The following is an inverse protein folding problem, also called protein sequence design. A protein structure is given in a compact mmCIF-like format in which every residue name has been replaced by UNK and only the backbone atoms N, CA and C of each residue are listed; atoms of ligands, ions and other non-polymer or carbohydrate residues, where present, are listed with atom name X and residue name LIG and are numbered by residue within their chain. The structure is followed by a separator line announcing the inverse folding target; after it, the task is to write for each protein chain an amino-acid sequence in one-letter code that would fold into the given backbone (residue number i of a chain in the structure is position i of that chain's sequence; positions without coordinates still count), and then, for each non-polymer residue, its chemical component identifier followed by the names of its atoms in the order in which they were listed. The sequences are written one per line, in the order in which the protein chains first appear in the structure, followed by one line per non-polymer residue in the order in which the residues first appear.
data_IF_744460820521
#
_entry.id   IF_744460820521
#
_cell.length_a   1.000
_cell.length_b   1.000
_cell.length_c   1.000
_cell.angle_alpha   90.00
_cell.angle_beta   90.00
_cell.angle_gamma   90.00
#
_symmetry.space_group_name_H-M   'P 1'
#
loop_
_entity.id
_entity.type
_entity.pdbx_description
1 polymer ?
#
# COMPACT_ATOMS: atom_id res chain seq x y z
N UNK A 1 -2.30 -21.18 21.81
CA UNK A 1 -3.66 -21.96 20.75
C UNK A 1 -4.26 -20.65 20.08
N UNK A 2 -4.26 -18.85 20.50
CA UNK A 2 -4.70 -18.28 19.64
C UNK A 2 -3.57 -17.92 18.69
N UNK A 3 -2.15 -17.81 18.55
CA UNK A 3 -1.30 -17.74 17.76
C UNK A 3 -1.59 -19.09 16.65
N UNK A 4 -1.97 -20.18 16.92
CA UNK A 4 -2.17 -21.27 16.59
C UNK A 4 -3.51 -21.71 15.45
N UNK A 5 -4.41 -20.75 15.79
CA UNK A 5 -5.57 -20.56 15.40
C UNK A 5 -5.39 -19.90 14.53
N UNK A 6 -4.98 -18.32 14.82
CA UNK A 6 -4.62 -17.63 13.51
C UNK A 6 -4.14 -17.93 12.57
N UNK A 7 -2.88 -18.53 12.51
CA UNK A 7 -2.01 -19.04 12.00
C UNK A 7 -2.18 -20.27 10.01
N UNK A 8 -3.69 -21.49 11.28
CA UNK A 8 -4.13 -21.99 10.53
C UNK A 8 -5.31 -21.07 9.74
N UNK A 9 -6.35 -19.93 10.09
CA UNK A 9 -7.02 -19.01 9.47
C UNK A 9 -6.29 -19.02 8.33
N UNK A 10 -5.22 -18.28 8.79
CA UNK A 10 -4.47 -17.11 7.71
C UNK A 10 -3.98 -18.52 6.20
N UNK A 11 -3.58 -19.95 7.17
CA UNK A 11 -3.50 -20.36 6.02
C UNK A 11 -4.28 -21.23 5.11
N UNK A 12 -5.85 -21.03 5.75
CA UNK A 12 -7.20 -21.27 4.63
C UNK A 12 -7.67 -20.47 4.38
N UNK A 13 -6.88 -19.48 4.64
CA UNK A 13 -7.63 -17.92 3.44
C UNK A 13 -7.41 -17.89 2.28
N UNK A 14 -5.39 -17.95 2.74
CA UNK A 14 -3.77 -18.23 1.54
C UNK A 14 -4.74 -19.06 0.17
N UNK A 15 -5.12 -20.44 1.10
CA UNK A 15 -5.15 -21.16 0.26
C UNK A 15 -6.54 -21.12 -1.03
N UNK A 16 -7.51 -20.19 -0.14
CA UNK A 16 -8.81 -20.29 -0.48
C UNK A 16 -8.82 -19.11 -1.86
N UNK A 17 -7.58 -18.18 -1.02
CA UNK A 17 -7.77 -16.97 -2.24
C UNK A 17 -7.09 -17.42 -3.51
N UNK A 18 -6.15 -18.40 -3.46
CA UNK A 18 -4.94 -18.82 -4.52
C UNK A 18 -5.89 -19.77 -5.75
N UNK A 19 -6.80 -20.44 -4.93
CA UNK A 19 -7.65 -21.42 -5.43
C UNK A 19 -8.55 -21.42 -6.93
N UNK A 20 -9.16 -19.92 -5.94
CA UNK A 20 -10.07 -18.90 -7.24
C UNK A 20 -9.58 -19.01 -8.57
N UNK A 21 -8.22 -17.87 -8.19
CA UNK A 21 -7.75 -17.22 -9.86
C UNK A 21 -7.14 -18.71 -10.44
N UNK A 22 -6.40 -19.70 -9.54
CA UNK A 22 -6.00 -20.93 -10.23
C UNK A 22 -7.24 -21.12 -11.74
N UNK A 23 -7.97 -21.93 -10.97
CA UNK A 23 -9.22 -22.26 -11.33
C UNK A 23 -9.70 -21.22 -12.84
N UNK A 24 -9.49 -20.33 -12.56
CA UNK A 24 -9.78 -19.22 -13.43
C UNK A 24 -8.82 -19.23 -14.83
N UNK A 25 -7.66 -18.85 -14.25
CA UNK A 25 -6.08 -19.35 -14.52
C UNK A 25 -6.11 -20.78 -16.06
N UNK A 26 -6.98 -21.95 -15.24
CA UNK A 26 -6.71 -22.97 -15.73
C UNK A 26 -8.07 -23.11 -16.96
N UNK A 27 -9.03 -22.74 -16.55
CA UNK A 27 -10.40 -21.84 -17.63
C UNK A 27 -10.10 -21.62 -18.79
N UNK A 28 -9.54 -20.49 -18.64
CA UNK A 28 -8.52 -19.09 -20.09
C UNK A 28 -7.74 -19.89 -20.44
N UNK A 29 -7.03 -20.75 -20.28
CA UNK A 29 -6.02 -21.64 -20.82
C UNK A 29 -6.62 -22.90 -21.68
N UNK A 30 -7.29 -23.24 -21.48
CA UNK A 30 -8.13 -24.41 -22.06
C UNK A 30 -9.55 -23.47 -22.97
N UNK A 31 -9.98 -22.60 -23.16
CA UNK A 31 -10.70 -21.79 -23.90
C UNK A 31 -9.40 -21.42 -25.02
N UNK A 32 -8.07 -20.83 -24.33
CA UNK A 32 -7.05 -20.16 -25.62
C UNK A 32 -6.70 -21.45 -26.24
N UNK A 33 -6.47 -23.20 -25.63
CA UNK A 33 -5.92 -24.21 -26.52
C UNK A 33 -7.08 -24.66 -27.86
N UNK A 34 -8.25 -24.54 -27.24
CA UNK A 34 -9.84 -24.99 -28.01
C UNK A 34 -9.73 -23.72 -29.32
N UNK A 35 -9.59 -22.64 -29.14
CA UNK A 35 -9.86 -21.49 -29.87
C UNK A 35 -8.41 -21.15 -30.82
N UNK A 36 -7.40 -21.24 -30.62
CA UNK A 36 -6.43 -20.78 -31.24
C UNK A 36 -6.11 -20.91 -32.42
N UNK A 37 -6.66 -22.06 -32.64
CA UNK A 37 -6.52 -22.54 -34.33
C UNK A 37 -7.57 -22.56 -35.13
N UNK A 38 -9.44 -22.25 -34.76
CA UNK A 38 -10.50 -22.14 -34.67
C UNK A 38 -10.76 -20.53 -35.39
N UNK A 39 -10.51 -19.62 -33.98
CA UNK A 39 -10.55 -18.13 -33.85
C UNK A 39 -9.40 -17.72 -33.47
N UNK A 40 -8.97 -17.49 -34.08
CA UNK A 40 -7.04 -16.68 -33.34
C UNK A 40 -7.52 -15.67 -32.68
N UNK A 41 -7.91 -14.88 -32.95
CA UNK A 41 -8.37 -13.43 -32.11
C UNK A 41 -9.31 -13.96 -30.63
N UNK A 42 -10.29 -14.74 -30.50
CA UNK A 42 -10.91 -14.81 -28.87
C UNK A 42 -9.52 -16.24 -28.48
N UNK A 43 -8.76 -17.16 -29.12
CA UNK A 43 -7.70 -17.45 -28.72
C UNK A 43 -6.70 -16.66 -27.88
N UNK A 44 -6.39 -15.36 -28.64
CA UNK A 44 -5.48 -14.73 -28.00
C UNK A 44 -6.12 -13.31 -27.11
N UNK A 45 -7.25 -13.35 -26.87
CA UNK A 45 -8.30 -12.91 -25.94
C UNK A 45 -8.21 -13.38 -24.73
N UNK A 46 -8.43 -14.94 -24.64
CA UNK A 46 -8.27 -15.88 -23.86
C UNK A 46 -6.81 -15.64 -23.11
N UNK A 47 -5.61 -15.80 -23.54
CA UNK A 47 -4.10 -15.81 -23.25
C UNK A 47 -4.08 -14.81 -22.91
N UNK A 48 -4.76 -13.61 -23.29
CA UNK A 48 -4.52 -12.45 -22.28
C UNK A 48 -5.08 -12.26 -21.15
N UNK A 49 -5.95 -13.20 -20.96
CA UNK A 49 -7.16 -12.98 -19.61
C UNK A 49 -6.11 -13.85 -18.54
N UNK A 50 -5.53 -15.05 -19.33
CA UNK A 50 -4.76 -15.63 -18.66
C UNK A 50 -3.55 -15.34 -18.13
N UNK A 51 -3.25 -14.45 -18.49
CA UNK A 51 -1.75 -13.67 -18.39
C UNK A 51 -2.13 -12.83 -17.45
N UNK A 52 -3.30 -12.32 -17.30
CA UNK A 52 -3.60 -11.07 -15.97
C UNK A 52 -4.08 -11.61 -14.97
N UNK A 53 -4.75 -12.72 -14.87
CA UNK A 53 -5.24 -13.61 -13.69
C UNK A 53 -4.10 -14.06 -13.42
N UNK A 54 -2.81 -14.91 -13.86
CA UNK A 54 -1.24 -15.17 -13.33
C UNK A 54 -1.02 -13.76 -12.78
N UNK A 55 -0.53 -12.75 -13.34
CA UNK A 55 -0.06 -11.51 -13.12
C UNK A 55 -0.97 -11.33 -11.72
N UNK A 56 -2.24 -11.40 -11.36
CA UNK A 56 -2.91 -11.00 -10.04
C UNK A 56 -2.17 -12.13 -8.97
N UNK A 57 -2.31 -12.98 -9.27
CA UNK A 57 -1.73 -14.46 -8.77
C UNK A 57 -0.45 -14.05 -7.97
N UNK A 58 0.48 -13.59 -8.89
CA UNK A 58 1.84 -13.24 -7.91
C UNK A 58 1.72 -12.04 -7.24
N UNK A 59 0.85 -10.94 -7.43
CA UNK A 59 1.04 -10.18 -6.51
C UNK A 59 0.27 -10.39 -4.94
N UNK A 60 -0.85 -11.25 -5.15
CA UNK A 60 -1.29 -12.08 -3.96
C UNK A 60 -0.16 -12.75 -2.90
N UNK A 61 0.71 -13.83 -3.98
CA UNK A 61 2.07 -14.36 -3.27
C UNK A 61 2.76 -13.19 -3.00
N UNK A 62 3.30 -12.30 -3.26
CA UNK A 62 3.76 -10.95 -2.47
C UNK A 62 3.43 -10.29 -1.92
N UNK A 63 2.36 -10.05 -1.84
CA UNK A 63 0.74 -9.70 -0.46
C UNK A 63 1.82 -10.60 0.86
N UNK A 64 1.07 -11.55 0.54
CA UNK A 64 1.49 -12.54 1.69
C UNK A 64 2.48 -12.92 2.36
N UNK A 65 3.70 -12.65 1.33
CA UNK A 65 5.43 -13.18 1.52
C UNK A 65 5.37 -11.41 2.42
N UNK A 66 5.02 -10.12 1.98
CA UNK A 66 5.34 -9.10 2.30
C UNK A 66 5.09 -8.92 4.27
N UNK A 67 3.73 -9.36 3.95
CA UNK A 67 3.05 -9.98 5.72
C UNK A 67 3.50 -10.28 6.36
N UNK A 68 3.91 -12.07 6.33
CA UNK A 68 5.08 -12.57 6.83
C UNK A 68 6.09 -12.14 7.35
N UNK A 69 7.15 -11.49 6.27
CA UNK A 69 8.57 -11.38 6.34
C UNK A 69 8.39 -9.78 7.06
N UNK A 70 7.45 -9.03 7.03
CA UNK A 70 7.17 -7.55 7.86
C UNK A 70 6.99 -7.99 9.11
N UNK A 71 6.25 -9.16 9.59
CA UNK A 71 5.81 -9.15 10.95
C UNK A 71 6.93 -9.69 12.06
N UNK A 72 8.09 -10.47 11.30
CA UNK A 72 8.81 -11.49 12.07
C UNK A 72 10.35 -11.24 11.94
N UNK A 73 10.83 -10.14 10.67
CA UNK A 73 11.72 -9.74 10.90
C UNK A 73 12.44 -9.04 11.60
N UNK A 74 13.64 -8.85 11.69
CA UNK A 74 14.75 -7.61 12.75
C UNK A 74 14.49 -6.09 12.30
N UNK A 75 14.20 -5.45 12.38
CA UNK A 75 14.31 -4.08 11.84
C UNK A 75 15.66 -3.37 11.89
N UNK A 76 15.79 -2.66 10.37
CA UNK A 76 17.48 -1.84 10.24
C UNK A 76 17.07 -0.84 10.17
N UNK A 77 16.99 -0.09 11.29
CA UNK A 77 16.33 1.51 11.65
C UNK A 77 18.11 2.22 11.15
N UNK A 78 17.75 3.30 10.32
CA UNK A 78 19.00 4.12 9.51
C UNK A 78 17.98 5.74 9.34
N UNK A 79 18.75 6.97 9.13
CA UNK A 79 18.20 8.14 8.45
C UNK A 79 17.53 7.53 7.27
N UNK A 80 16.59 8.00 7.17
CA UNK A 80 15.61 8.00 5.94
C UNK A 80 14.86 9.28 5.22
N UNK A 81 15.51 10.21 4.37
CA UNK A 81 14.88 11.08 3.77
C UNK A 81 13.90 10.83 3.30
N UNK A 82 12.70 10.99 3.90
CA UNK A 82 11.30 10.78 3.31
C UNK A 82 11.01 11.65 1.95
N UNK A 83 11.55 12.72 1.64
CA UNK A 83 11.09 13.04 0.24
C UNK A 83 11.61 12.12 -0.65
N UNK A 84 12.94 12.15 -0.98
CA UNK A 84 13.25 11.30 -1.75
C UNK A 84 12.84 9.53 -1.73
N UNK A 85 12.43 9.13 -0.88
CA UNK A 85 11.98 7.88 -1.00
C UNK A 85 10.03 7.98 -1.43
N UNK A 86 9.62 9.02 -1.02
CA UNK A 86 8.26 9.40 -1.39
C UNK A 86 8.26 9.79 -2.95
N UNK A 87 9.16 10.34 -3.01
CA UNK A 87 9.31 10.88 -5.27
C UNK A 87 9.93 9.64 -5.86
N UNK A 88 10.70 8.72 -4.74
CA UNK A 88 11.04 7.06 -6.10
C UNK A 88 9.74 6.77 -6.35
N UNK A 89 8.43 6.23 -5.19
CA UNK A 89 7.66 6.10 -4.92
C UNK A 89 6.60 6.57 -5.96
N UNK A 90 6.25 7.77 -5.77
CA UNK A 90 5.51 8.28 -6.71
C UNK A 90 5.65 8.21 -8.33
N UNK A 91 7.09 8.02 -8.45
CA UNK A 91 7.54 8.28 -10.10
C UNK A 91 6.69 6.82 -10.84
N UNK A 92 6.06 5.63 -10.10
CA UNK A 92 5.75 4.54 -10.33
C UNK A 92 4.16 4.58 -10.82
N UNK A 93 3.64 6.17 -11.10
CA UNK A 93 2.08 6.48 -10.73
C UNK A 93 2.21 7.40 -11.98
N UNK A 94 3.62 8.10 -12.58
CA UNK A 94 3.91 8.85 -13.48
C UNK A 94 3.24 8.49 -14.61
N UNK A 95 2.58 7.68 -15.07
CA UNK A 95 2.78 7.22 -16.67
C UNK A 95 1.26 7.49 -17.07
N UNK A 96 1.51 7.84 -18.29
CA UNK A 96 0.03 7.79 -19.43
C UNK A 96 -1.02 8.71 -19.02
N UNK A 97 -2.19 8.96 -19.51
CA UNK A 97 -3.35 9.97 -19.53
C UNK A 97 -3.83 9.66 -18.14
N UNK A 98 -3.68 8.86 -17.44
CA UNK A 98 -4.10 8.63 -15.59
C UNK A 98 -3.33 9.16 -14.58
N UNK A 99 -2.13 9.55 -15.09
CA UNK A 99 -0.73 10.14 -14.01
C UNK A 99 -1.38 10.64 -13.09
N UNK A 100 -0.94 10.66 -11.76
CA UNK A 100 -1.42 10.92 -10.13
C UNK A 100 -0.74 11.91 -10.30
N UNK A 101 -1.35 13.18 -9.69
CA UNK A 101 -0.61 14.38 -9.23
C UNK A 101 -0.88 14.27 -7.50
N UNK A 102 0.87 14.23 -7.27
CA UNK A 102 0.81 14.45 -6.38
C UNK A 102 1.95 14.95 -5.65
N UNK A 103 1.17 16.01 -4.95
CA UNK A 103 2.18 17.32 -4.31
C UNK A 103 2.73 17.01 -3.06
N UNK A 104 3.94 17.19 -2.79
CA UNK A 104 4.84 16.78 -2.27
C UNK A 104 5.03 17.98 -1.32
N UNK A 105 4.91 18.60 -0.12
CA UNK A 105 5.56 19.09 1.66
C UNK A 105 5.75 18.25 2.24
N UNK A 106 6.98 17.88 2.13
CA UNK A 106 7.61 16.87 2.62
C UNK A 106 9.63 17.25 2.99
N UNK A 107 9.52 18.01 4.33
CA UNK A 107 11.46 17.62 4.55
C UNK A 107 11.55 17.33 5.96
N UNK A 108 11.76 16.42 5.71
CA UNK A 108 11.70 15.82 6.92
C UNK A 108 12.91 14.12 6.87
N UNK A 109 13.74 14.12 8.00
CA UNK A 109 14.37 13.07 8.33
C UNK A 109 14.30 12.10 9.34
N UNK A 110 13.39 10.76 9.10
CA UNK A 110 13.09 9.70 10.09
C UNK A 110 14.24 8.51 10.43
N UNK A 111 14.23 8.20 11.46
CA UNK A 111 14.99 6.76 11.52
C UNK A 111 13.81 5.92 11.72
N UNK A 112 14.11 4.95 10.71
CA UNK A 112 13.59 3.77 10.31
C UNK A 112 13.74 2.75 9.04
N UNK A 113 13.51 1.87 8.83
CA UNK A 113 13.64 0.58 8.18
C UNK A 113 13.60 1.42 6.42
N UNK A 114 14.80 1.74 5.91
CA UNK A 114 14.09 2.29 4.64
C UNK A 114 13.36 1.50 3.61
N UNK A 115 13.46 0.13 3.96
CA UNK A 115 13.10 -0.64 2.72
C UNK A 115 11.36 -1.19 3.26
N UNK A 116 11.21 -0.72 4.69
CA UNK A 116 9.40 -1.46 5.00
C UNK A 116 9.03 0.57 5.05
N UNK A 117 9.60 1.65 5.06
CA UNK A 117 9.13 3.08 4.92
C UNK A 117 8.72 2.77 3.03
N UNK A 118 9.60 2.34 2.33
CA UNK A 118 9.04 2.38 0.91
C UNK A 118 8.04 1.83 0.73
N UNK A 119 7.75 0.86 1.26
CA UNK A 119 6.63 -0.45 1.59
C UNK A 119 5.58 0.23 1.62
N UNK A 120 5.55 0.57 3.04
CA UNK A 120 4.09 1.58 3.99
C UNK A 120 3.63 2.65 2.42
N UNK A 121 4.59 3.29 2.22
CA UNK A 121 4.39 4.71 1.07
C UNK A 121 3.91 3.58 0.08
N UNK A 122 4.43 2.50 -0.51
CA UNK A 122 3.87 2.44 -2.03
C UNK A 122 2.64 1.34 -1.69
N UNK A 123 2.28 1.41 -0.55
CA UNK A 123 0.91 0.61 0.00
C UNK A 123 0.06 1.41 0.07
N UNK A 124 0.37 2.79 0.30
CA UNK A 124 -0.48 4.51 0.27
C UNK A 124 -1.00 4.51 -0.87
N UNK A 125 0.25 5.06 -0.94
CA UNK A 125 -0.03 5.45 -2.72
C UNK A 125 -0.54 5.07 -3.70
N UNK A 126 -0.14 3.81 -3.59
CA UNK A 126 -1.14 2.59 -4.58
C UNK A 126 -2.56 2.54 -4.23
N UNK A 127 -2.74 2.69 -3.01
CA UNK A 127 -4.18 2.49 -2.10
C UNK A 127 -4.90 3.71 -2.48
N UNK A 128 -4.10 5.15 -3.11
CA UNK A 128 -5.13 6.22 -3.28
C UNK A 128 -5.03 6.15 -4.70
N UNK A 129 -3.99 5.81 -5.64
CA UNK A 129 -4.24 5.60 -7.30
C UNK A 129 -5.82 4.66 -7.51
N UNK A 130 -5.55 3.61 -6.65
CA UNK A 130 -6.63 2.39 -7.16
C UNK A 130 -7.67 2.87 -6.54
N UNK A 131 -7.89 3.55 -5.95
CA UNK A 131 -9.31 3.83 -5.14
C UNK A 131 -9.76 5.45 -5.41
N UNK A 132 -9.29 6.30 -6.90
CA UNK A 132 -9.26 7.34 -7.46
C UNK A 132 -10.38 7.26 -7.61
N UNK A 133 -11.25 8.33 -7.92
CA UNK A 133 -12.88 8.42 -8.51
C UNK A 133 -12.61 8.27 -9.68
N UNK A 134 -13.68 7.21 -10.84
CA UNK A 134 -13.89 7.11 -12.17
C UNK A 134 -13.60 8.47 -12.74
N UNK A 135 -13.18 8.68 -13.27
CA UNK A 135 -13.08 9.51 -14.60
C UNK A 135 -12.39 11.15 -14.38
N UNK A 136 -11.63 10.85 -13.19
CA UNK A 136 -10.64 11.95 -13.00
C UNK A 136 -9.49 11.34 -12.71
N UNK A 137 -8.42 11.90 -12.49
CA UNK A 137 -6.67 11.59 -12.18
C UNK A 137 -6.49 11.80 -11.14
N UNK A 138 -5.95 10.64 -10.40
CA UNK A 138 -5.54 10.64 -8.74
C UNK A 138 -5.00 12.16 -8.58
N UNK A 139 -5.71 12.58 -7.26
CA UNK A 139 -4.97 13.37 -6.71
C UNK A 139 -4.70 13.00 -5.92
N UNK A 140 -3.21 13.61 -4.79
CA UNK A 140 -2.59 12.89 -3.80
C UNK A 140 -1.97 14.00 -3.51
N UNK A 141 -1.84 14.47 -1.74
CA UNK A 141 -0.71 14.92 -1.49
C UNK A 141 -0.12 14.57 -0.54
N UNK A 142 1.49 14.36 -0.02
CA UNK A 142 1.69 14.21 1.10
C UNK A 142 2.62 15.47 2.47
N UNK A 143 2.56 14.90 3.58
CA UNK A 143 2.88 16.20 4.11
C UNK A 143 3.54 15.57 5.15
N UNK A 144 4.89 16.43 5.44
CA UNK A 144 5.00 15.41 6.77
C UNK A 144 5.49 16.77 7.70
N UNK A 145 5.34 17.05 8.90
CA UNK A 145 5.53 18.20 10.14
C UNK A 145 5.92 17.08 11.30
N UNK A 146 6.55 18.15 12.44
CA UNK A 146 6.97 17.86 13.73
C UNK A 146 5.34 17.36 14.14
N UNK A 147 5.29 16.25 15.15
CA UNK A 147 4.21 15.23 16.05
C UNK A 147 4.13 16.84 17.29
N UNK A 148 3.25 16.94 17.85
CA UNK A 148 2.62 17.23 19.23
C UNK A 148 3.54 16.07 19.81
N UNK A 149 3.99 15.16 19.85
CA UNK A 149 4.54 14.70 21.01
C UNK A 149 5.96 14.68 20.55
N UNK A 150 7.13 15.20 21.30
CA UNK A 150 8.57 15.18 20.67
C UNK A 150 9.09 14.42 20.38
N UNK A 151 9.83 14.14 19.51
CA UNK A 151 10.75 12.89 18.76
C UNK A 151 9.82 12.22 17.91
N UNK A 152 8.41 12.89 17.12
CA UNK A 152 7.84 11.99 16.28
C UNK A 152 7.63 13.06 14.73
N UNK A 153 7.66 12.30 13.47
CA UNK A 153 7.34 13.22 12.62
C UNK A 153 6.60 12.39 12.41
N UNK A 154 4.92 13.50 12.28
CA UNK A 154 3.43 13.03 11.50
C UNK A 154 3.60 13.20 10.13
N UNK A 155 3.47 12.25 9.39
CA UNK A 155 2.98 12.43 8.00
C UNK A 155 1.40 11.84 7.77
N UNK A 156 1.25 12.79 6.61
CA UNK A 156 -0.19 12.71 5.92
C UNK A 156 -0.19 12.15 4.89
N UNK A 157 -0.80 11.20 3.98
CA UNK A 157 -1.23 10.82 2.95
C UNK A 157 -2.80 11.36 2.65
N UNK A 158 -2.96 12.35 1.70
CA UNK A 158 -4.45 12.86 1.57
C UNK A 158 -4.65 12.42 0.19
N UNK A 159 -5.99 11.84 -0.04
CA UNK A 159 -6.21 11.59 -1.38
C UNK A 159 -7.67 12.35 -1.57
N UNK A 160 -8.15 12.23 -3.01
CA UNK A 160 -9.52 12.66 -3.55
C UNK A 160 -10.00 11.08 -4.17
N UNK A 161 -10.09 10.44 -3.18
CA UNK A 161 -10.61 8.89 -3.70
C UNK A 161 -11.94 9.10 -3.07
N UNK A 162 -12.71 7.53 -3.25
CA UNK A 162 -14.37 7.23 -2.82
C UNK A 162 -14.63 7.44 -1.25
N UNK A 163 -12.89 7.56 -0.41
CA UNK A 163 -13.28 7.73 1.13
C UNK A 163 -13.31 6.13 1.81
N UNK A 164 -13.33 6.51 3.24
CA UNK A 164 -13.46 5.49 4.04
C UNK A 164 -14.63 5.80 4.90
N UNK A 165 -15.88 5.11 5.14
CA UNK A 165 -16.67 5.27 5.66
C UNK A 165 -16.61 5.41 7.70
N UNK A 166 -16.53 6.28 8.79
CA UNK A 166 -16.43 5.91 9.66
C UNK A 166 -16.55 4.91 10.62
N UNK A 167 -17.33 3.87 10.00
CA UNK A 167 -17.34 2.65 10.84
C UNK A 167 -16.12 1.64 10.45
N UNK A 168 -15.57 1.96 9.15
CA UNK A 168 -14.43 0.97 9.00
C UNK A 168 -13.03 1.80 8.79
N UNK A 169 -12.88 2.87 9.39
CA UNK A 169 -11.77 3.57 9.59
C UNK A 169 -10.61 2.42 10.97
N UNK A 170 -11.06 2.38 12.01
CA UNK A 170 -10.37 1.22 12.60
C UNK A 170 -10.05 -0.31 11.72
N UNK A 171 -11.47 -0.59 11.47
CA UNK A 171 -11.71 -2.12 10.96
C UNK A 171 -10.70 -2.66 9.77
N UNK A 172 -10.18 -1.48 8.67
CA UNK A 172 -9.29 -1.34 7.56
C UNK A 172 -7.70 -2.23 7.75
N UNK A 173 -7.31 -1.59 9.11
CA UNK A 173 -6.60 -2.00 9.44
C UNK A 173 -6.18 -3.28 9.99
N UNK A 174 -7.22 -4.05 9.95
CA UNK A 174 -7.10 -5.53 10.32
C UNK A 174 -6.91 -5.92 9.00
N UNK A 175 -6.52 -7.45 9.43
CA UNK A 175 -5.96 -8.31 8.05
C UNK A 175 -6.98 -8.91 7.84
N UNK A 176 -7.08 -8.99 6.20
CA UNK A 176 -8.31 -9.69 5.19
C UNK A 176 -9.59 -8.36 5.52
N UNK A 177 -9.13 -7.16 5.98
CA UNK A 177 -10.59 -6.30 5.91
C UNK A 177 -10.14 -5.47 4.56
N UNK A 178 -11.41 -5.79 4.05
CA UNK A 178 -12.13 -4.35 2.97
C UNK A 178 -13.17 -3.59 3.22
N UNK A 179 -12.87 -2.30 2.84
CA UNK A 179 -14.29 -1.29 3.04
C UNK A 179 -14.95 -1.87 2.24
N UNK A 180 -16.37 -1.30 3.14
CA UNK A 180 -18.07 -1.55 2.40
C UNK A 180 -17.76 -0.97 0.85
N UNK A 181 -17.34 0.37 0.33
CA UNK A 181 -17.05 0.83 -0.71
C UNK A 181 -15.57 0.21 -1.85
N UNK A 182 -14.80 0.00 -1.09
CA UNK A 182 -13.84 -0.99 -1.52
C UNK A 182 -14.35 -2.34 -1.90
N UNK A 183 -15.20 -2.85 -1.56
CA UNK A 183 -16.16 -4.28 -1.91
C UNK A 183 -17.02 -3.82 -3.32
N UNK A 184 -17.58 -3.16 -2.57
CA UNK A 184 -18.68 -2.88 -4.08
C UNK A 184 -17.92 -2.15 -5.60
N UNK A 185 -17.12 -1.75 -5.31
CA UNK A 185 -16.20 -0.79 -6.85
C UNK A 185 -15.66 -1.76 -7.52
N UNK A 186 -15.85 -3.42 -7.15
CA UNK A 186 -15.24 -4.59 -7.78
C UNK A 186 -13.54 -4.02 -8.01
N UNK A 187 -13.27 -3.36 -7.26
CA UNK A 187 -11.40 -3.28 -7.27
C UNK A 187 -10.59 -4.24 -6.30
N UNK A 188 -9.77 -5.03 -7.02
CA UNK A 188 -9.12 -5.98 -6.61
C UNK A 188 -7.68 -5.92 -5.17
N UNK A 189 -8.66 -7.06 -4.27
CA UNK A 189 -7.25 -6.62 -3.15
C UNK A 189 -7.64 -7.89 -1.64
N UNK A 190 -6.71 -8.49 -1.35
CA UNK A 190 -7.33 -9.54 0.33
C UNK A 190 -7.18 -8.42 1.55
N UNK A 191 -7.24 -7.43 1.17
CA UNK A 191 -7.38 -6.27 2.07
C UNK A 191 -6.10 -7.20 3.34
N UNK A 192 -4.46 -6.76 2.88
CA UNK A 192 -3.06 -7.18 3.45
C UNK A 192 -2.77 -5.45 3.55
N UNK A 193 -2.84 -4.80 2.44
CA UNK A 193 -2.11 -3.62 2.25
C UNK A 193 -2.28 -2.91 3.44
N UNK A 194 -3.44 -2.21 4.29
CA UNK A 194 -3.46 -1.58 5.45
C UNK A 194 -3.04 -1.94 6.68
N UNK A 195 -2.90 -3.20 6.85
CA UNK A 195 -2.90 -4.08 8.17
C UNK A 195 -1.06 -4.35 8.00
N UNK A 196 -0.49 -4.20 6.64
CA UNK A 196 0.86 -3.91 6.54
C UNK A 196 1.33 -2.67 7.30
N UNK A 197 0.62 -1.69 6.35
CA UNK A 197 0.99 -0.25 6.74
C UNK A 197 1.22 -0.25 8.60
N UNK A 198 0.38 -0.80 8.48
CA UNK A 198 -0.42 -0.71 10.65
C UNK A 198 0.72 -1.40 11.47
N UNK A 199 1.12 -2.66 10.65
CA UNK A 199 2.10 -3.35 11.42
C UNK A 199 3.81 -2.46 11.32
N UNK A 200 4.37 -2.15 9.95
CA UNK A 200 5.33 -1.35 9.80
C UNK A 200 5.12 -0.15 10.54
N UNK A 201 4.56 0.18 10.80
CA UNK A 201 3.92 1.99 11.45
C UNK A 201 4.62 2.25 13.03
N UNK A 202 3.74 0.52 13.43
CA UNK A 202 3.99 -0.30 15.05
C UNK A 202 5.07 -0.74 15.35
N UNK A 203 5.89 -1.14 14.24
CA UNK A 203 7.11 -2.21 14.54
C UNK A 203 8.06 -0.87 14.73
N UNK A 204 7.71 0.29 14.32
CA UNK A 204 8.50 1.59 14.80
C UNK A 204 8.11 2.36 15.55
N UNK A 205 7.35 2.02 16.49
CA UNK A 205 6.39 2.37 17.49
C UNK A 205 5.45 3.47 17.44
N UNK A 206 5.20 3.91 16.37
CA UNK A 206 4.20 5.20 16.20
C UNK A 206 3.41 4.64 16.19
N UNK A 207 2.02 4.92 15.34
CA UNK A 207 0.47 5.31 15.33
C UNK A 207 0.08 5.31 14.04
N UNK A 208 -0.58 5.09 13.30
CA UNK A 208 -1.59 4.88 12.19
C UNK A 208 -2.77 4.88 11.55
N UNK A 209 -3.48 5.98 11.50
CA UNK A 209 -5.21 6.25 11.25
C UNK A 209 -5.32 7.02 10.11
N UNK A 210 -7.03 6.28 9.95
CA UNK A 210 -7.24 7.07 8.91
C UNK A 210 -8.87 8.09 9.43
N UNK A 211 -8.77 9.39 8.57
CA UNK A 211 -9.58 10.38 8.43
C UNK A 211 -10.36 11.12 7.45
N UNK A 212 -11.87 11.34 7.03
CA UNK A 212 -11.91 11.81 6.07
C UNK A 212 -11.33 13.38 5.86
N UNK A 213 -11.14 13.81 4.63
CA UNK A 213 -10.27 15.10 3.83
C UNK A 213 -11.92 15.89 3.67
N UNK A 214 -11.46 17.73 3.62
CA UNK A 214 -11.87 18.25 2.86
C UNK A 214 -12.20 17.71 0.88
N UNK A 215 -11.63 17.04 0.78
CA UNK A 215 -11.68 16.10 -0.73
C UNK A 215 -12.61 14.95 -0.59
N UNK A 216 -13.40 14.92 0.56
CA UNK A 216 -13.73 13.96 0.47
C UNK A 216 -13.38 12.23 -0.02
N UNK A 217 -12.11 12.65 0.25
CA UNK A 217 -11.58 11.08 -0.12
C UNK A 217 -10.87 10.74 1.37
N UNK A 218 -9.81 10.54 1.27
CA UNK A 218 -9.20 9.96 2.54
C UNK A 218 -7.54 10.15 2.89
N UNK A 219 -7.68 10.85 4.34
CA UNK A 219 -6.26 10.90 5.11
C UNK A 219 -5.96 10.05 5.82
N UNK A 220 -4.70 9.50 5.52
CA UNK A 220 -3.54 8.18 6.09
C UNK A 220 -2.67 9.16 6.78
N UNK A 221 -2.83 8.95 8.38
CA UNK A 221 -1.86 10.06 8.93
C UNK A 221 -1.24 8.55 10.49
N UNK A 222 0.43 9.17 9.94
CA UNK A 222 1.26 7.85 10.47
C UNK A 222 2.24 8.51 11.28
N UNK A 223 2.88 7.84 12.00
CA UNK A 223 3.91 9.00 12.87
C UNK A 223 4.92 8.14 12.51
N UNK A 224 6.63 8.60 12.67
CA UNK A 224 7.41 7.68 12.78
C UNK A 224 8.62 8.52 13.35
N UNK A 225 9.94 7.51 14.19
CA UNK A 225 10.50 8.26 14.99
C UNK A 225 11.34 9.66 14.11
N UNK A 226 11.53 10.43 14.56
CA UNK A 226 12.35 11.89 13.90
C UNK A 226 13.93 11.70 14.11
N UNK A 227 14.56 11.89 12.89
CA UNK A 227 16.07 11.91 12.92
C UNK A 227 16.35 12.99 14.25
N UNK A 228 17.04 12.71 15.50
CA UNK A 228 17.57 13.63 16.03
C UNK A 228 18.12 14.63 15.17
N UNK A 229 17.69 16.01 14.84
CA UNK A 229 18.44 16.91 14.17
C UNK A 229 20.24 16.51 14.96
N UNK A 230 21.08 16.36 14.71
CA UNK A 230 22.15 16.01 15.09
C UNK A 230 22.62 17.98 14.72
N UNK A 231 22.75 18.31 16.14
CA UNK A 231 23.04 20.27 16.10
C UNK A 231 24.11 20.25 14.98
N UNK A 232 23.64 20.97 13.81
CA UNK A 232 24.78 21.63 13.06
C UNK A 232 25.97 22.08 13.92
N UNK A 233 26.95 21.46 13.35
CA UNK A 233 28.25 21.56 14.73
C UNK A 233 28.54 22.77 14.61
N UNK A 234 28.48 23.64 15.69
CA UNK A 234 28.93 24.89 16.29
C UNK A 234 30.18 24.82 15.77
N UNK A 235 30.79 25.09 15.00
CA UNK A 235 32.38 25.23 14.98
C UNK A 235 32.47 25.58 13.81
N UNK A 236 33.19 26.99 13.29
CA UNK A 236 34.15 27.84 13.12
C UNK A 236 33.27 29.39 12.29
N UNK A 237 32.80 30.31 12.29
CA UNK A 237 33.71 31.41 12.53
C UNK A 237 33.96 32.20 13.48
N UNK A 238 34.62 31.93 14.87
CA UNK A 238 35.41 32.99 14.94
C UNK A 238 36.76 33.35 14.80
N UNK A 239 37.31 34.28 13.76
CA UNK A 239 38.32 34.56 13.47
C UNK A 239 37.47 35.55 12.19
#
# INVERSE_FOLDING_TARGET
HARHSELEAFAATVAHDLKNPLTSLALWMDIAETELADDPARGREALDRAQQVGGRMGQLIDDYLAYTVTREGALRPSAVDLRRVVAEVASMYDVGEQAAQIDLDIDAVVVADPALVRQLLANLLGNSVKYARPGQPPRIQVVAQADSEPGWVRISVADHGIGIDEADRERVFRPFSRTSQGAASGRSGIGLGLALCRSIVTRHGGRIEASANAWGGTTMTFTLPAARATARAAVASTR
#
